data_IF_460787826066
#
_entry.id   IF_460787826066
#
_cell.length_a   1.000
_cell.length_b   1.000
_cell.length_c   1.000
_cell.angle_alpha   90.00
_cell.angle_beta   90.00
_cell.angle_gamma   90.00
#
_symmetry.space_group_name_H-M   'P 1'
#
loop_
_entity.id
_entity.type
_entity.pdbx_description
1 polymer ?
#
# COMPACT_ATOMS: atom_id res chain seq x y z
N UNK A 1 13.92 -24.59 10.73
CA UNK A 1 13.69 -25.60 9.62
C UNK A 1 13.92 -25.97 8.15
N UNK A 2 14.71 -26.97 7.23
CA UNK A 2 14.83 -26.62 6.34
C UNK A 2 14.12 -26.46 5.54
N UNK A 3 14.14 -25.88 4.40
CA UNK A 3 13.28 -25.16 3.16
C UNK A 3 12.47 -26.46 2.60
N UNK A 4 12.86 -27.70 2.77
CA UNK A 4 11.88 -28.59 2.43
C UNK A 4 11.29 -28.89 2.98
N UNK A 5 10.99 -28.99 4.54
CA UNK A 5 10.39 -28.77 5.37
C UNK A 5 9.53 -28.07 5.67
N UNK A 6 9.52 -26.80 5.46
CA UNK A 6 8.73 -25.84 5.16
C UNK A 6 7.88 -25.97 4.19
N UNK A 7 8.23 -25.86 3.06
CA UNK A 7 7.50 -26.40 1.80
C UNK A 7 6.22 -27.86 2.53
N UNK A 8 6.95 -29.00 2.45
CA UNK A 8 6.17 -30.15 2.84
C UNK A 8 4.61 -29.95 3.69
N UNK A 9 5.45 -29.47 5.41
CA UNK A 9 4.42 -29.46 6.27
C UNK A 9 3.82 -28.05 6.68
N UNK A 10 4.10 -26.88 5.94
CA UNK A 10 3.75 -25.63 5.93
C UNK A 10 2.97 -25.20 4.97
N UNK A 11 3.87 -25.15 3.68
CA UNK A 11 2.94 -24.13 2.35
C UNK A 11 1.99 -24.97 1.52
N UNK A 12 2.21 -26.44 1.51
CA UNK A 12 1.24 -27.17 0.85
C UNK A 12 0.11 -27.44 1.79
N UNK A 13 -0.11 -28.05 3.24
CA UNK A 13 -0.82 -27.78 3.40
C UNK A 13 -2.10 -26.53 3.49
N UNK A 14 -1.17 -24.97 4.08
CA UNK A 14 -1.56 -24.27 3.76
C UNK A 14 -2.59 -23.83 2.68
N UNK A 15 -1.97 -24.07 1.39
CA UNK A 15 -2.82 -23.71 0.30
C UNK A 15 -3.97 -24.04 0.31
N UNK A 16 -4.51 -25.24 0.50
CA UNK A 16 -5.74 -25.56 0.61
C UNK A 16 -6.59 -25.03 1.22
N UNK A 17 -6.54 -24.24 2.34
CA UNK A 17 -7.22 -23.26 3.03
C UNK A 17 -6.89 -21.89 2.53
N UNK A 18 -6.18 -21.16 1.94
CA UNK A 18 -5.71 -19.94 1.18
C UNK A 18 -6.73 -19.97 -0.25
N UNK A 19 -6.98 -20.85 -1.14
CA UNK A 19 -7.91 -21.26 -1.99
C UNK A 19 -8.95 -21.65 -1.62
N UNK A 20 -9.48 -21.64 0.01
CA UNK A 20 -10.91 -22.10 -0.04
C UNK A 20 -11.97 -21.05 -0.28
N UNK A 21 -12.68 -21.15 -1.17
CA UNK A 21 -14.07 -20.91 -1.89
C UNK A 21 -15.41 -20.99 -1.38
N UNK A 22 -15.70 -21.87 -0.43
CA UNK A 22 -16.39 -22.27 0.45
C UNK A 22 -17.08 -21.53 1.39
N UNK A 23 -18.20 -21.85 2.16
CA UNK A 23 -18.77 -21.13 2.87
C UNK A 23 -18.03 -20.72 4.44
N UNK A 24 -17.50 -19.54 4.82
CA UNK A 24 -16.99 -18.92 6.31
C UNK A 24 -17.79 -19.71 7.33
N UNK A 25 -17.30 -20.94 7.54
CA UNK A 25 -17.67 -21.57 9.33
C UNK A 25 -16.72 -20.73 10.26
N UNK A 26 -17.31 -20.45 11.41
CA UNK A 26 -16.41 -19.83 12.42
C UNK A 26 -14.58 -20.71 12.54
N UNK A 27 -15.00 -21.66 12.28
CA UNK A 27 -13.72 -22.72 12.02
C UNK A 27 -13.13 -22.42 10.92
N UNK A 28 -13.32 -22.37 9.79
CA UNK A 28 -12.44 -22.04 8.41
C UNK A 28 -12.18 -20.80 8.62
N UNK A 29 -12.60 -19.86 9.02
CA UNK A 29 -11.72 -18.94 9.35
C UNK A 29 -10.97 -18.71 9.85
N UNK A 30 -10.64 -19.29 11.16
CA UNK A 30 -9.67 -19.52 11.99
C UNK A 30 -8.54 -20.46 11.82
N UNK A 31 -8.65 -21.40 10.18
CA UNK A 31 -7.78 -22.08 9.32
C UNK A 31 -7.24 -21.36 8.62
N UNK A 32 -8.26 -20.46 7.91
CA UNK A 32 -7.77 -19.75 6.87
C UNK A 32 -6.85 -18.35 7.35
N UNK A 33 -6.89 -18.03 8.52
CA UNK A 33 -6.06 -16.73 9.01
C UNK A 33 -4.81 -17.76 9.76
N UNK A 34 -4.76 -18.75 10.10
CA UNK A 34 -3.69 -19.30 10.41
C UNK A 34 -2.99 -19.98 9.23
N UNK A 35 -3.21 -20.20 8.19
CA UNK A 35 -2.57 -20.98 7.43
C UNK A 35 -2.20 -19.40 6.31
N UNK A 36 -2.84 -18.22 6.37
CA UNK A 36 -2.22 -16.93 6.35
C UNK A 36 -0.86 -16.39 6.84
N UNK A 37 -1.05 -16.68 8.25
CA UNK A 37 -0.22 -16.34 8.86
C UNK A 37 1.11 -16.97 8.44
N UNK A 38 1.15 -18.95 8.53
CA UNK A 38 2.30 -19.68 8.88
C UNK A 38 2.87 -18.91 7.13
N UNK A 39 1.84 -19.15 6.21
CA UNK A 39 2.12 -18.80 5.18
C UNK A 39 3.78 -17.50 4.68
N UNK A 40 2.97 -16.32 5.34
CA UNK A 40 3.88 -15.20 5.78
C UNK A 40 4.58 -15.24 6.32
N UNK A 41 5.18 -15.91 7.86
CA UNK A 41 6.01 -16.45 8.29
C UNK A 41 7.16 -17.11 7.71
N UNK A 42 6.33 -18.38 6.81
CA UNK A 42 7.76 -19.02 5.68
C UNK A 42 8.39 -18.03 4.61
N UNK A 43 7.78 -17.14 3.90
CA UNK A 43 8.09 -15.94 3.09
C UNK A 43 9.19 -14.76 3.40
N UNK A 44 9.00 -14.59 4.84
CA UNK A 44 9.27 -13.78 5.30
C UNK A 44 10.70 -14.04 6.27
N UNK A 45 10.97 -15.61 6.03
CA UNK A 45 12.53 -15.98 6.53
C UNK A 45 12.94 -16.06 5.41
N UNK A 46 14.37 -15.54 5.79
CA UNK A 46 15.99 -15.16 4.32
C UNK A 46 16.35 -16.20 4.00
N UNK A 47 16.25 -17.80 4.91
CA UNK A 47 16.68 -18.84 4.46
C UNK A 47 15.57 -19.88 3.85
N UNK A 48 15.02 -19.20 3.07
CA UNK A 48 13.64 -20.08 2.09
C UNK A 48 13.52 -19.23 0.82
N UNK A 49 15.00 -18.58 0.55
CA UNK A 49 14.75 -17.46 -0.76
C UNK A 49 14.19 -18.51 -2.23
N UNK A 50 15.00 -19.46 -2.03
CA UNK A 50 14.25 -20.10 -3.11
C UNK A 50 13.12 -20.76 -3.53
N UNK A 51 12.43 -20.63 -2.11
CA UNK A 51 10.92 -21.57 -1.96
C UNK A 51 9.88 -20.51 -2.33
N UNK A 52 10.53 -19.27 -1.84
CA UNK A 52 9.94 -17.67 -2.23
C UNK A 52 9.67 -17.62 -3.05
N UNK A 53 10.68 -17.71 -3.80
CA UNK A 53 10.53 -17.54 -5.70
C UNK A 53 9.61 -18.22 -6.38
N UNK A 54 9.29 -18.99 -5.69
CA UNK A 54 8.17 -20.19 -6.78
C UNK A 54 6.66 -19.46 -5.87
N UNK A 55 6.89 -19.13 -4.83
CA UNK A 55 5.83 -18.94 -4.17
C UNK A 55 5.04 -17.65 -3.69
N UNK A 56 5.38 -16.64 -4.07
CA UNK A 56 4.95 -15.06 -4.28
C UNK A 56 3.95 -15.06 -4.88
N UNK A 57 4.10 -15.46 -6.23
CA UNK A 57 3.15 -15.18 -7.33
C UNK A 57 2.06 -15.85 -6.83
N UNK A 58 1.60 -17.27 -6.53
CA UNK A 58 0.78 -18.18 -6.07
C UNK A 58 -0.30 -17.28 -4.23
N UNK A 59 0.78 -16.78 -3.62
CA UNK A 59 0.35 -16.23 -2.73
C UNK A 59 -0.09 -14.93 -2.84
N UNK A 60 0.19 -13.98 -3.80
CA UNK A 60 -0.31 -12.92 -4.40
C UNK A 60 -1.59 -12.76 -4.64
N UNK A 61 -1.88 -14.00 -5.84
CA UNK A 61 -2.54 -14.34 -6.03
C UNK A 61 -3.99 -14.72 -5.41
N UNK A 62 -3.79 -15.58 -4.21
CA UNK A 62 -4.84 -15.75 -3.00
C UNK A 62 -5.22 -14.59 -2.07
N UNK A 63 -3.76 -13.62 -1.94
CA UNK A 63 -4.65 -12.42 -1.23
C UNK A 63 -5.28 -11.52 -1.75
N UNK A 64 -5.71 -11.68 -3.03
CA UNK A 64 -6.10 -10.49 -3.72
C UNK A 64 -7.57 -11.34 -4.08
N UNK A 65 -7.83 -12.81 -4.03
CA UNK A 65 -8.59 -13.42 -3.91
C UNK A 65 -9.55 -13.13 -2.95
N UNK A 66 -8.86 -13.46 -1.75
CA UNK A 66 -9.38 -13.00 -0.50
C UNK A 66 -9.60 -11.78 -0.39
N UNK A 67 -9.20 -11.00 -0.52
CA UNK A 67 -9.49 -9.46 -0.09
C UNK A 67 -10.91 -8.53 -1.11
N UNK A 68 -11.33 -8.16 -0.39
CA UNK A 68 -11.82 -7.64 1.20
C UNK A 68 -12.90 -8.83 2.32
N UNK A 69 -13.09 -10.17 0.99
CA UNK A 69 -14.30 -11.31 1.98
C UNK A 69 -13.68 -11.98 2.99
N UNK A 70 -12.40 -12.65 2.69
CA UNK A 70 -11.58 -13.01 4.11
C UNK A 70 -10.81 -12.35 4.59
N UNK A 71 -10.22 -11.45 4.33
CA UNK A 71 -8.90 -10.46 5.12
C UNK A 71 -9.12 -8.74 5.06
N UNK A 72 -9.20 -8.45 6.45
CA UNK A 72 -9.36 -7.30 6.25
C UNK A 72 -8.91 -6.30 5.57
N UNK A 73 -8.94 -5.26 5.43
CA UNK A 73 -7.68 -3.80 4.83
C UNK A 73 -6.27 -3.71 5.72
N UNK A 74 -5.88 -3.82 6.69
CA UNK A 74 -4.74 -4.30 7.45
C UNK A 74 -4.44 -5.40 7.52
N UNK A 75 -4.96 -6.75 7.38
CA UNK A 75 -3.84 -7.44 7.39
C UNK A 75 -3.60 -7.60 5.50
N UNK A 76 -4.63 -6.91 4.59
CA UNK A 76 -4.10 -7.38 3.56
C UNK A 76 -2.80 -5.94 3.08
N UNK A 77 -3.08 -5.02 3.79
CA UNK A 77 -2.06 -3.96 3.53
C UNK A 77 -0.50 -4.49 4.53
N UNK A 78 -0.66 -5.36 5.42
CA UNK A 78 0.99 -5.99 6.03
C UNK A 78 1.26 -7.01 5.25
N UNK A 79 0.25 -8.09 4.95
CA UNK A 79 0.79 -9.26 4.30
C UNK A 79 1.07 -8.35 2.77
N UNK A 80 0.86 -7.47 1.97
CA UNK A 80 1.04 -7.00 0.91
C UNK A 80 2.77 -6.12 0.77
N UNK A 81 2.36 -5.18 1.49
CA UNK A 81 3.79 -4.61 2.35
C UNK A 81 4.73 -5.35 2.55
N UNK A 82 5.03 -6.62 3.12
CA UNK A 82 5.96 -8.18 3.83
C UNK A 82 5.91 -8.65 2.47
N UNK A 83 5.18 -8.90 1.08
CA UNK A 83 5.60 -9.59 -0.14
C UNK A 83 6.30 -8.68 -0.76
N UNK A 84 6.29 -7.03 -0.76
CA UNK A 84 7.08 -5.57 -1.37
C UNK A 84 8.65 -5.55 -0.78
N UNK A 85 8.47 -6.04 0.34
CA UNK A 85 9.98 -5.85 1.20
C UNK A 85 10.73 -7.06 1.02
N UNK A 86 9.74 -8.12 0.85
CA UNK A 86 11.05 -9.59 0.11
C UNK A 86 11.12 -9.76 -1.37
N UNK A 87 10.62 -8.58 -2.24
CA UNK A 87 10.80 -8.52 -3.98
C UNK A 87 11.55 -7.64 -4.04
N UNK A 88 12.12 -6.70 -3.09
CA UNK A 88 12.96 -5.85 -3.08
C UNK A 88 14.39 -5.69 -2.46
N UNK A 89 15.48 -5.03 -2.64
CA UNK A 89 16.81 -5.00 -2.27
C UNK A 89 16.63 -5.07 -0.86
N UNK A 90 17.16 -5.95 0.20
CA UNK A 90 18.75 -6.61 -0.34
C UNK A 90 18.28 -8.25 -0.45
N UNK A 91 16.92 -8.15 -0.90
CA UNK A 91 17.01 -10.06 -1.04
C UNK A 91 17.37 -10.35 -2.54
N UNK A 92 17.33 -11.45 -2.32
CA UNK A 92 18.07 -12.05 -3.65
C UNK A 92 17.09 -12.19 -4.89
N UNK A 93 15.80 -12.68 -4.78
CA UNK A 93 14.84 -12.46 -5.38
C UNK A 93 14.47 -11.26 -6.40
N UNK A 94 14.90 -10.13 -6.03
CA UNK A 94 15.04 -8.50 -6.00
C UNK A 94 15.89 -8.23 -7.61
N UNK A 95 17.30 -9.25 -7.44
CA UNK A 95 18.48 -9.68 -8.72
C UNK A 95 17.06 -10.91 -9.71
N UNK A 96 16.91 -11.52 -9.14
CA UNK A 96 16.31 -12.94 -10.15
C UNK A 96 14.86 -12.16 -11.35
N UNK A 97 14.25 -11.36 -10.43
CA UNK A 97 12.99 -10.88 -11.05
C UNK A 97 12.48 -9.37 -10.78
N UNK A 98 13.42 -8.39 -11.22
CA UNK A 98 13.67 -6.97 -10.86
C UNK A 98 12.36 -6.51 -11.48
N UNK A 99 11.38 -7.26 -12.27
CA UNK A 99 10.28 -6.85 -12.70
C UNK A 99 8.97 -6.83 -11.62
N UNK A 100 9.12 -7.73 -10.98
CA UNK A 100 7.94 -8.31 -9.75
C UNK A 100 7.61 -7.16 -9.15
N UNK A 101 8.53 -6.44 -8.62
CA UNK A 101 7.92 -5.20 -7.41
C UNK A 101 7.05 -4.30 -8.46
N UNK A 102 7.54 -4.23 -9.69
CA UNK A 102 6.45 -3.03 -10.72
C UNK A 102 5.18 -3.72 -11.13
N UNK A 103 4.77 -5.05 -11.62
CA UNK A 103 4.43 -6.10 -11.61
C UNK A 103 3.23 -6.09 -10.72
N UNK A 104 3.69 -6.45 -9.26
CA UNK A 104 2.38 -6.23 -8.35
C UNK A 104 2.27 -4.88 -7.76
N UNK A 105 3.00 -3.73 -8.01
CA UNK A 105 1.69 -3.01 -8.10
C UNK A 105 0.77 -2.10 -9.23
N UNK A 106 1.08 -2.89 -10.38
CA UNK A 106 0.28 -2.66 -11.49
C UNK A 106 -0.93 -3.21 -11.08
N UNK A 107 -0.80 -4.68 -10.81
CA UNK A 107 -1.84 -5.73 -10.14
C UNK A 107 -2.76 -4.91 -9.24
N UNK A 108 -2.14 -4.32 -7.98
CA UNK A 108 -2.75 -3.47 -7.10
C UNK A 108 -3.76 -1.91 -7.51
N UNK A 109 -3.07 -1.39 -8.28
CA UNK A 109 -3.62 0.02 -9.11
C UNK A 109 -4.41 -0.86 -10.36
N UNK A 110 -4.65 -1.53 -10.89
CA UNK A 110 -5.55 -1.69 -11.94
C UNK A 110 -6.56 -2.35 -11.24
N UNK A 111 -6.45 -2.90 -10.17
CA UNK A 111 -7.73 -3.67 -9.10
C UNK A 111 -8.61 -2.64 -8.55
N UNK A 112 -7.74 -1.25 -7.82
CA UNK A 112 -8.43 -0.24 -7.82
C UNK A 112 -9.36 0.32 -8.80
N UNK A 113 -8.41 0.77 -9.55
CA UNK A 113 -9.53 1.13 -10.69
C UNK A 113 -10.98 0.67 -10.83
N UNK A 114 -11.18 -0.84 -10.56
CA UNK A 114 -12.58 -1.70 -10.69
C UNK A 114 -13.21 -1.75 -9.50
N UNK A 115 -12.60 -1.47 -8.18
CA UNK A 115 -12.70 -1.82 -6.48
C UNK A 115 -13.84 -1.17 -6.35
N UNK A 116 -14.62 -1.65 -5.25
CA UNK A 116 -15.53 -1.14 -4.84
C UNK A 116 -15.29 -0.16 -4.00
N UNK A 117 -16.28 1.09 -3.61
CA UNK A 117 -16.38 2.55 -3.66
C UNK A 117 -17.13 2.57 -1.78
N UNK A 118 -18.08 1.73 -1.97
CA UNK A 118 -19.28 1.59 -0.61
C UNK A 118 -18.03 1.33 0.55
N UNK A 119 -17.90 1.87 1.44
CA UNK A 119 -17.74 2.01 3.24
C UNK A 119 -17.52 0.07 3.49
N UNK A 120 -16.30 -0.42 3.63
CA UNK A 120 -16.39 -2.20 4.31
C UNK A 120 -17.04 -2.51 5.15
N UNK A 121 -17.28 -3.43 5.90
CA UNK A 121 -17.96 -3.38 6.74
C UNK A 121 -17.37 -3.53 8.04
N UNK A 122 -17.28 -2.85 9.27
CA UNK A 122 -16.58 -3.07 10.66
C UNK A 122 -16.25 -4.72 10.70
N UNK A 123 -14.90 -4.77 10.58
CA UNK A 123 -14.70 -5.98 11.08
C UNK A 123 -14.37 -6.38 12.08
N UNK A 124 -14.32 -7.47 13.00
CA UNK A 124 -14.44 -7.76 14.25
C UNK A 124 -13.18 -7.29 15.30
N UNK A 125 -11.93 -7.29 14.43
CA UNK A 125 -10.84 -6.57 14.51
C UNK A 125 -10.81 -5.57 15.13
N UNK A 126 -11.74 -4.43 14.43
CA UNK A 126 -12.26 -2.84 14.50
C UNK A 126 -12.44 -2.76 15.99
N UNK A 127 -14.25 -3.58 16.02
CA UNK A 127 -14.86 -3.85 17.30
C UNK A 127 -13.63 -4.15 18.18
N UNK A 128 -13.00 -5.59 18.28
CA UNK A 128 -11.84 -5.82 19.34
C UNK A 128 -11.04 -4.34 19.82
N UNK A 129 -10.30 -3.45 18.75
CA UNK A 129 -9.87 -2.26 19.25
C UNK A 129 -10.24 -1.29 19.69
N UNK A 130 -12.07 -0.54 19.15
CA UNK A 130 -12.53 0.46 19.56
C UNK A 130 -12.79 -0.17 21.15
N UNK A 131 -13.15 -1.29 21.66
CA UNK A 131 -13.12 -1.95 23.45
C UNK A 131 -11.84 -1.88 23.29
N UNK A 132 -10.93 -2.26 23.43
CA UNK A 132 -9.42 -1.86 24.09
C UNK A 132 -8.73 -0.16 23.99
N UNK A 133 -10.10 0.71 23.65
CA UNK A 133 -10.27 2.27 23.73
C UNK A 133 -8.75 2.68 22.47
N UNK A 134 -8.25 2.28 21.67
CA UNK A 134 -7.75 2.54 20.23
C UNK A 134 -8.84 3.29 19.63
N UNK A 135 -8.01 4.26 19.31
CA UNK A 135 -8.97 5.53 17.78
C UNK A 135 -9.09 4.46 16.82
N UNK A 136 -10.75 4.63 16.77
CA UNK A 136 -11.55 3.51 15.66
C UNK A 136 -10.94 3.87 14.47
N UNK A 137 -10.36 2.96 13.69
CA UNK A 137 -10.06 2.41 12.27
C UNK A 137 -10.83 3.47 10.88
N UNK A 138 -10.57 4.70 10.99
CA UNK A 138 -10.76 5.21 9.96
C UNK A 138 -11.70 4.61 8.42
N UNK A 139 -12.76 4.99 8.27
CA UNK A 139 -13.77 4.27 7.25
C UNK A 139 -12.90 4.31 6.05
N UNK A 140 -13.06 3.18 5.66
CA UNK A 140 -12.67 2.59 4.42
C UNK A 140 -13.35 1.65 3.31
N UNK A 141 -13.11 2.10 1.65
CA UNK A 141 -13.79 1.17 1.03
C UNK A 141 -12.34 0.08 0.27
N UNK A 142 -12.90 -0.74 -0.91
CA UNK A 142 -12.05 -1.79 -1.06
C UNK A 142 -10.98 -1.23 -1.72
N UNK A 143 -11.50 0.34 -2.81
CA UNK A 143 -10.52 1.25 -3.63
C UNK A 143 -9.84 1.95 -2.79
N UNK A 144 -9.95 2.41 -1.84
CA UNK A 144 -9.11 3.44 -1.11
C UNK A 144 -8.16 2.34 -0.08
N UNK A 145 -8.31 1.06 0.33
CA UNK A 145 -7.68 0.05 0.88
C UNK A 145 -6.14 -0.42 0.23
N UNK A 146 -6.74 -0.57 -1.23
CA UNK A 146 -5.98 -0.71 -2.23
C UNK A 146 -4.81 0.57 -2.23
N UNK A 147 -5.43 1.35 -2.61
CA UNK A 147 -4.39 3.07 -2.72
C UNK A 147 -3.53 2.90 -1.60
N UNK A 148 -4.14 2.87 -0.40
CA UNK A 148 -3.28 2.45 0.75
C UNK A 148 -1.81 1.50 0.42
N UNK A 149 -2.23 0.12 0.05
CA UNK A 149 -1.54 -0.51 -0.29
C UNK A 149 -0.42 -0.09 -0.79
N UNK A 150 -0.72 0.71 -2.01
CA UNK A 150 0.35 1.41 -3.22
C UNK A 150 1.21 2.18 -2.20
N UNK A 151 0.34 3.27 -1.50
CA UNK A 151 1.47 4.35 -0.39
C UNK A 151 2.87 3.44 0.34
N UNK A 152 2.47 2.27 0.93
CA UNK A 152 2.81 2.06 1.73
C UNK A 152 3.75 0.95 1.11
N UNK A 153 4.19 1.06 0.25
CA UNK A 153 4.78 -0.12 -1.35
C UNK A 153 6.02 0.67 -1.53
N UNK A 154 5.59 2.43 -1.72
CA UNK A 154 6.61 2.97 -2.11
C UNK A 154 7.58 3.14 -1.51
N UNK A 155 8.11 3.13 -0.28
CA UNK A 155 9.96 2.87 0.78
C UNK A 155 10.52 1.87 -0.02
N UNK A 156 9.97 0.67 -0.73
CA UNK A 156 10.63 -0.54 -1.38
C UNK A 156 10.59 -0.49 -2.65
N UNK A 157 10.27 0.58 -3.80
CA UNK A 157 10.36 0.34 -5.09
C UNK A 157 11.86 0.81 -5.40
N UNK A 158 12.32 0.10 -6.37
CA UNK A 158 13.45 0.35 -7.28
C UNK A 158 13.71 2.00 -7.39
N UNK A 159 14.87 2.55 -7.16
CA UNK A 159 14.81 4.00 -7.38
C UNK A 159 14.62 4.48 -8.80
N UNK A 160 14.62 4.12 -9.90
CA UNK A 160 14.34 4.14 -11.06
C UNK A 160 12.68 4.52 -11.21
N UNK A 161 11.48 3.99 -10.32
CA UNK A 161 9.97 3.68 -10.38
C UNK A 161 10.25 4.31 -9.20
N UNK A 162 10.49 5.06 -8.43
CA UNK A 162 10.16 5.99 -7.29
C UNK A 162 9.52 6.92 -7.83
N UNK A 163 9.90 7.63 -8.80
CA UNK A 163 9.10 9.05 -9.52
C UNK A 163 7.76 8.88 -10.28
N UNK A 164 7.70 8.08 -11.07
CA UNK A 164 6.60 7.94 -12.05
C UNK A 164 5.54 6.66 -10.99
N UNK A 165 5.81 6.15 -9.51
CA UNK A 165 4.60 5.56 -8.90
C UNK A 165 4.17 6.40 -7.64
N UNK A 166 5.11 7.74 -7.37
CA UNK A 166 4.68 8.70 -6.47
C UNK A 166 3.46 9.62 -7.12
N UNK A 167 3.60 9.55 -8.56
CA UNK A 167 2.87 10.66 -9.72
C UNK A 167 1.23 9.64 -9.92
N UNK A 168 1.79 8.03 -10.17
CA UNK A 168 0.65 7.43 -10.03
C UNK A 168 -0.18 6.96 -8.71
N UNK A 169 0.49 6.74 -8.23
CA UNK A 169 -0.32 6.68 -6.37
C UNK A 169 -1.52 7.93 -5.53
N UNK A 170 -0.32 9.17 -6.47
CA UNK A 170 -1.64 10.29 -5.98
C UNK A 170 -2.39 10.63 -7.17
N UNK A 171 -2.12 10.06 -8.24
CA UNK A 171 -3.36 10.26 -9.00
C UNK A 171 -4.80 9.36 -8.65
N UNK A 172 -4.12 8.44 -8.24
CA UNK A 172 -5.27 6.97 -8.23
C UNK A 172 -5.80 7.43 -6.33
N UNK A 173 -5.35 8.22 -5.48
CA UNK A 173 -5.60 8.78 -4.19
C UNK A 173 -6.81 10.30 -4.56
N UNK A 174 -6.83 10.34 -6.13
CA UNK A 174 -7.72 11.60 -6.42
C UNK A 174 -8.88 11.02 -6.98
N UNK A 175 -8.49 9.64 -7.80
CA UNK A 175 -9.84 8.81 -8.26
C UNK A 175 -10.98 8.74 -6.89
N UNK A 176 -10.57 8.62 -5.80
CA UNK A 176 -11.46 8.25 -4.60
C UNK A 176 -12.61 9.09 -4.50
N UNK A 177 -13.54 9.27 -5.03
CA UNK A 177 -14.93 10.04 -5.13
C UNK A 177 -14.67 10.87 -3.66
N UNK A 178 -14.91 9.91 -2.77
CA UNK A 178 -15.49 10.23 -1.50
C UNK A 178 -14.14 11.03 -0.62
N UNK A 179 -14.75 12.02 0.00
CA UNK A 179 -13.68 12.92 0.53
C UNK A 179 -13.08 12.15 1.75
N UNK A 180 -14.46 12.03 2.93
CA UNK A 180 -13.90 11.29 3.83
C UNK A 180 -12.85 9.51 3.87
N UNK A 181 -13.50 8.83 2.61
CA UNK A 181 -12.84 7.77 2.38
C UNK A 181 -11.32 8.28 1.66
N UNK A 182 -10.93 9.50 1.24
CA UNK A 182 -9.98 10.10 0.52
C UNK A 182 -8.79 10.40 1.98
N UNK A 183 -9.66 11.15 2.46
CA UNK A 183 -8.35 12.23 3.94
C UNK A 183 -7.44 10.88 4.16
N UNK A 184 -7.63 9.72 4.69
CA UNK A 184 -6.63 9.03 5.54
C UNK A 184 -5.55 8.68 4.56
N UNK A 185 -6.07 8.21 3.10
CA UNK A 185 -5.61 8.19 2.14
C UNK A 185 -3.99 9.02 2.39
N UNK A 186 -5.25 10.28 1.67
CA UNK A 186 -3.72 11.41 1.68
C UNK A 186 -3.27 11.68 2.92
N UNK A 187 -3.46 11.75 4.08
CA UNK A 187 -2.73 11.41 5.13
C UNK A 187 -1.38 10.40 5.46
N UNK A 188 -1.48 9.41 4.96
CA UNK A 188 -0.89 8.30 4.94
C UNK A 188 0.45 8.67 3.73
N UNK A 189 -0.36 9.16 2.99
CA UNK A 189 0.32 9.82 1.28
C UNK A 189 1.57 10.53 1.78
N UNK A 190 1.27 11.63 2.77
CA UNK A 190 1.96 12.83 3.36
C UNK A 190 2.74 12.10 4.09
N UNK A 191 2.34 11.20 5.43
CA UNK A 191 3.20 10.75 6.58
C UNK A 191 4.62 10.20 5.82
N UNK A 192 4.24 9.06 4.71
CA UNK A 192 5.19 8.33 4.01
C UNK A 192 6.45 9.22 3.26
N UNK A 193 5.89 10.36 3.43
CA UNK A 193 6.99 11.48 2.40
C UNK A 193 7.72 12.15 3.51
N UNK A 194 7.17 12.30 4.96
CA UNK A 194 7.87 13.17 6.16
C UNK A 194 8.17 12.46 7.55
N UNK A 195 7.84 11.29 7.42
CA UNK A 195 8.03 10.02 8.40
C UNK A 195 9.80 9.79 8.44
N UNK A 196 10.04 10.01 7.06
CA UNK A 196 11.47 9.35 7.04
C UNK A 196 11.32 7.57 6.80
N UNK A 197 10.23 6.87 6.62
CA UNK A 197 10.25 5.42 5.72
C UNK A 197 10.68 5.75 4.29
N UNK A 198 11.02 6.33 4.04
CA UNK A 198 11.72 6.50 2.80
C UNK A 198 13.06 6.67 3.27
N UNK A 199 14.10 5.62 2.47
CA UNK A 199 15.99 6.03 2.40
C UNK A 199 16.18 7.60 2.24
N UNK A 200 17.38 8.04 2.16
CA UNK A 200 18.12 8.96 1.49
C UNK A 200 17.80 9.21 0.45
N UNK A 201 18.19 8.41 -0.52
CA UNK A 201 17.86 8.67 -2.24
C UNK A 201 16.28 8.41 -2.93
N UNK A 202 16.05 7.68 -2.01
CA UNK A 202 14.21 7.67 -2.40
C UNK A 202 13.02 8.76 -1.87
N UNK A 203 14.11 9.15 -0.47
CA UNK A 203 13.50 10.74 -0.47
C UNK A 203 13.78 12.21 -0.91
N UNK A 204 15.13 11.87 -1.60
CA UNK A 204 15.53 12.88 -2.46
C UNK A 204 15.13 12.94 -3.83
N UNK A 205 14.45 12.05 -4.19
CA UNK A 205 13.59 11.90 -5.36
C UNK A 205 12.28 12.31 -5.07
N UNK A 206 11.43 11.89 -3.70
CA UNK A 206 10.54 12.55 -3.17
C UNK A 206 10.13 14.02 -3.31
N UNK A 207 11.38 14.62 -2.95
CA UNK A 207 11.28 16.16 -2.90
C UNK A 207 11.49 16.86 -3.95
N UNK A 208 12.53 16.74 -5.20
CA UNK A 208 12.74 16.49 -6.17
C UNK A 208 11.52 16.54 -7.10
N UNK A 209 10.41 15.46 -6.92
CA UNK A 209 9.26 15.61 -7.11
C UNK A 209 8.40 16.56 -6.79
N UNK A 210 7.79 16.15 -5.27
CA UNK A 210 7.45 17.80 -4.77
C UNK A 210 7.54 18.94 -5.10
N UNK A 211 8.78 19.48 -4.92
CA UNK A 211 8.80 20.65 -5.64
C UNK A 211 9.49 20.97 -6.78
N UNK A 212 9.52 20.36 -7.56
CA UNK A 212 9.76 20.96 -8.88
C UNK A 212 9.20 19.82 -9.83
N UNK A 213 8.93 18.91 -10.03
CA UNK A 213 8.16 18.27 -10.97
C UNK A 213 6.70 18.00 -10.55
N UNK A 214 5.61 18.96 -9.84
CA UNK A 214 4.59 19.37 -9.73
C UNK A 214 3.81 18.08 -8.92
N UNK A 215 4.83 17.04 -8.05
CA UNK A 215 3.91 16.25 -6.87
C UNK A 215 2.93 17.22 -6.04
N UNK A 216 3.15 18.96 -5.63
CA UNK A 216 2.64 19.44 -4.57
C UNK A 216 1.39 19.35 -4.86
N UNK A 217 0.99 20.00 -6.34
CA UNK A 217 -0.24 20.20 -7.00
C UNK A 217 -0.79 19.07 -7.46
N UNK A 218 -0.02 18.15 -7.50
CA UNK A 218 -1.33 16.59 -7.77
C UNK A 218 -2.22 16.08 -6.06
N UNK A 219 -0.85 16.45 -5.33
CA UNK A 219 -1.57 15.94 -3.74
C UNK A 219 -2.52 17.27 -2.72
N UNK A 220 -2.09 18.02 -3.28
CA UNK A 220 -2.33 19.50 -2.70
C UNK A 220 -3.94 19.99 -3.56
N UNK A 221 -3.82 19.68 -4.59
CA UNK A 221 -4.73 20.47 -5.87
C UNK A 221 -4.62 21.70 -5.49
N UNK A 222 -4.98 22.74 -6.59
CA UNK A 222 -5.04 23.91 -6.87
C UNK A 222 -4.69 24.84 -6.09
N UNK A 223 -5.67 24.41 -4.66
CA UNK A 223 -5.91 25.44 -3.79
C UNK A 223 -5.13 25.87 -2.85
N UNK A 224 -3.95 26.14 -2.84
CA UNK A 224 -2.39 26.16 -2.33
C UNK A 224 -1.27 26.85 -2.67
N UNK A 225 -1.62 27.46 -3.98
CA UNK A 225 -0.95 28.81 -4.13
C UNK A 225 -0.97 29.83 -3.24
N UNK A 226 -0.32 29.95 -2.30
CA UNK A 226 -0.79 31.33 -1.34
C UNK A 226 -0.20 32.93 -2.93
N UNK A 227 -1.47 33.55 -2.84
CA UNK A 227 -1.25 34.62 -4.00
C UNK A 227 -0.36 35.49 -2.91
N UNK A 228 0.74 35.70 -2.70
CA UNK A 228 1.38 36.43 -2.55
C UNK A 228 1.19 37.93 -3.42
N UNK A 229 -0.04 38.44 -3.34
CA UNK A 229 0.01 39.95 -4.26
C UNK A 229 1.21 40.70 -3.70
N UNK A 230 2.26 41.00 -4.38
CA UNK A 230 2.95 41.85 -3.65
C UNK A 230 2.44 43.00 -4.22
N UNK A 231 1.09 43.55 -3.72
CA UNK A 231 0.60 44.82 -3.74
C UNK A 231 1.73 46.01 -3.55
N UNK A 232 2.59 46.31 -4.18
CA UNK A 232 3.15 47.87 -4.24
C UNK A 232 2.40 48.60 -4.46
N UNK A 233 2.06 49.27 -2.71
CA UNK A 233 0.72 50.08 -2.66
C UNK A 233 1.57 51.83 -3.63
N UNK A 234 0.80 52.36 -4.66
CA UNK A 234 0.72 53.38 -4.88
C UNK A 234 1.82 54.49 -4.03
N UNK A 235 2.55 55.11 -4.34
CA UNK A 235 3.15 56.53 -3.94
C UNK A 235 3.22 57.53 -4.98
N UNK A 236 2.09 58.34 -4.43
CA UNK A 236 1.07 59.11 -5.38
C UNK A 236 2.28 60.15 -5.92
N UNK A 237 1.49 61.04 -7.03
CA UNK A 237 1.32 62.27 -7.24
C UNK A 237 2.59 62.76 -8.53
N UNK A 238 1.72 63.29 -9.75
CA UNK A 238 1.98 63.97 -10.31
C UNK A 238 2.48 64.91 -10.40
N UNK A 239 3.62 65.41 -10.84
CA UNK A 239 3.88 67.04 -11.25
C UNK A 239 4.69 67.07 -12.42
N UNK A 240 3.77 67.62 -13.62
CA UNK A 240 4.38 68.19 -14.64
C UNK A 240 4.45 69.55 -14.28
N UNK A 241 5.50 70.21 -14.22
CA UNK A 241 6.11 71.95 -15.08
C UNK A 241 6.99 71.41 -16.18
#
# INVERSE_FOLDING_TARGET
MPTEACDALIVRPATAYLTHTGGLTSTMVELFESAHSATLSVLSCPHNSSLTVGLVPFYVDALFASFPAQISTRQFRVAFKTVMQIVSPPFPISLAEPQLSETLLEMVRFKAMDADTAPLPLTQDVINQAEKGLSPQDPMSEQSSLVLTLIDSLPFLPLPLVEDWLTLTAQSMNEIADPVLRQPVKDRFWEVLVSGEMDVERATIGVAWWTTKGGRRLVLGEQLAPVMSGAIMDEGRSSRL
#
